data_IF_584049109399
#
_entry.id   IF_584049109399
#
_cell.length_a   1.000
_cell.length_b   1.000
_cell.length_c   1.000
_cell.angle_alpha   90.00
_cell.angle_beta   90.00
_cell.angle_gamma   90.00
#
_symmetry.space_group_name_H-M   'P 1'
#
loop_
_entity.id
_entity.type
_entity.pdbx_description
1 polymer ?
#
# COMPACT_ATOMS: atom_id res chain seq x y z
N UNK A 1 17.45 -8.76 11.91
CA UNK A 1 17.68 -7.29 11.32
C UNK A 1 16.53 -6.81 11.73
N UNK A 2 16.68 -6.04 13.06
CA UNK A 2 15.29 -5.31 13.36
C UNK A 2 14.97 -4.01 12.30
N UNK A 3 13.71 -3.78 11.52
CA UNK A 3 13.74 -2.31 10.73
C UNK A 3 14.20 -1.80 11.34
N UNK A 4 15.10 -0.09 10.92
CA UNK A 4 14.91 0.95 11.49
C UNK A 4 13.72 1.31 11.76
N UNK A 5 14.14 2.36 13.40
CA UNK A 5 12.66 3.05 13.50
C UNK A 5 12.56 3.50 12.17
N UNK A 6 11.20 4.05 11.75
CA UNK A 6 10.25 4.72 10.68
C UNK A 6 9.40 5.84 11.23
N UNK A 7 9.64 6.67 10.44
CA UNK A 7 8.26 7.56 10.90
C UNK A 7 7.20 7.50 9.71
N UNK A 8 6.27 7.70 10.42
CA UNK A 8 4.77 7.65 9.69
C UNK A 8 5.14 9.09 8.42
N UNK A 9 4.10 8.24 7.25
CA UNK A 9 4.71 9.55 6.10
C UNK A 9 3.50 10.45 6.18
N UNK A 10 2.35 10.43 6.98
CA UNK A 10 1.64 11.71 7.11
C UNK A 10 1.61 12.68 8.59
N UNK A 11 1.74 11.95 9.62
CA UNK A 11 1.79 12.34 11.10
C UNK A 11 3.52 12.58 11.30
N UNK A 12 4.17 12.01 10.74
CA UNK A 12 5.62 12.17 10.97
C UNK A 12 6.42 11.26 12.82
N UNK A 13 5.67 11.12 13.45
CA UNK A 13 5.02 10.14 14.39
C UNK A 13 5.54 8.45 13.89
N UNK A 14 6.70 8.30 15.44
CA UNK A 14 7.30 6.79 15.39
C UNK A 14 6.15 5.86 14.82
N UNK A 15 6.33 5.04 14.27
CA UNK A 15 5.82 3.62 13.46
C UNK A 15 5.91 2.66 14.56
N UNK A 16 5.11 2.24 15.84
CA UNK A 16 5.21 1.21 16.67
C UNK A 16 5.52 0.10 16.25
N UNK A 17 6.86 -0.89 17.19
CA UNK A 17 7.69 -1.64 16.58
C UNK A 17 6.77 -2.85 16.19
N UNK A 18 5.58 -2.98 16.66
CA UNK A 18 5.13 -4.33 16.73
C UNK A 18 4.69 -4.15 15.01
N UNK A 19 4.12 -2.95 14.85
CA UNK A 19 3.34 -3.10 13.63
C UNK A 19 4.45 -2.75 12.48
N UNK A 20 5.84 -2.62 12.73
CA UNK A 20 7.05 -2.80 11.62
C UNK A 20 6.95 -4.39 12.01
N UNK A 21 7.44 -5.34 13.15
CA UNK A 21 7.21 -6.29 12.85
C UNK A 21 6.55 -7.49 12.20
N UNK A 22 5.07 -6.79 11.94
CA UNK A 22 3.84 -7.59 11.81
C UNK A 22 3.57 -7.20 10.18
N UNK A 23 3.70 -5.41 9.49
CA UNK A 23 4.00 -5.13 8.26
C UNK A 23 5.27 -4.51 8.04
N UNK A 24 6.10 -5.26 7.68
CA UNK A 24 7.47 -4.72 7.59
C UNK A 24 7.26 -3.53 6.36
N UNK A 25 6.64 -3.40 5.48
CA UNK A 25 6.22 -2.77 4.55
C UNK A 25 5.77 -1.20 4.90
N UNK A 26 4.89 -1.20 5.60
CA UNK A 26 4.21 -0.38 6.16
C UNK A 26 4.55 0.63 6.48
N UNK A 27 4.42 1.85 5.66
CA UNK A 27 4.81 3.24 6.21
C UNK A 27 3.78 4.23 7.34
N UNK A 28 2.76 3.65 7.54
CA UNK A 28 2.00 4.50 8.71
C UNK A 28 2.01 4.22 10.24
N UNK A 29 1.76 4.86 10.97
CA UNK A 29 1.33 4.43 12.32
C UNK A 29 -0.14 3.75 12.58
N UNK A 30 -0.17 3.09 13.73
CA UNK A 30 -1.60 2.57 14.15
C UNK A 30 -2.83 2.90 14.35
N UNK A 31 -2.83 4.57 14.09
CA UNK A 31 -3.99 5.47 13.79
C UNK A 31 -4.02 5.28 12.52
N UNK A 32 -2.95 6.07 11.56
CA UNK A 32 -3.61 6.71 10.29
C UNK A 32 -3.52 4.90 9.37
N UNK A 33 -3.19 3.92 9.77
CA UNK A 33 -3.64 2.50 9.71
C UNK A 33 -4.93 2.39 9.31
N UNK A 34 -5.59 2.77 10.59
CA UNK A 34 -7.30 2.70 10.53
C UNK A 34 -7.87 3.55 9.93
N UNK A 35 -7.16 4.41 9.74
CA UNK A 35 -8.19 6.12 8.67
C UNK A 35 -8.11 5.73 6.97
N UNK A 36 -6.80 5.11 6.80
CA UNK A 36 -6.86 4.72 5.35
C UNK A 36 -7.63 3.71 5.11
N UNK A 37 -8.17 2.81 6.32
CA UNK A 37 -9.11 1.89 5.49
C UNK A 37 -10.43 1.95 5.00
N UNK A 38 -10.84 3.87 4.83
CA UNK A 38 -12.01 4.36 4.51
C UNK A 38 -11.54 4.68 3.43
N UNK A 39 -10.25 5.01 2.85
CA UNK A 39 -9.83 5.26 1.58
C UNK A 39 -9.30 3.79 0.65
N UNK A 40 -9.65 2.55 1.11
CA UNK A 40 -9.43 1.58 1.10
C UNK A 40 -7.83 0.51 0.75
N UNK A 41 -6.98 1.02 2.00
CA UNK A 41 -6.73 0.63 2.97
C UNK A 41 -4.76 0.88 2.03
N UNK A 42 -3.97 0.79 2.81
CA UNK A 42 -2.69 0.86 2.09
C UNK A 42 -1.60 0.37 1.23
N UNK A 43 -2.22 -0.84 0.86
CA UNK A 43 -2.48 -1.57 -0.37
C UNK A 43 -3.04 -1.96 -0.56
N UNK A 44 -3.21 -2.36 -2.28
CA UNK A 44 -3.87 -2.92 -3.05
C UNK A 44 -3.52 -4.18 -3.91
N UNK A 45 -3.97 -4.82 -4.29
CA UNK A 45 -3.46 -6.12 -5.62
C UNK A 45 -3.72 -5.74 -6.54
N UNK A 46 -2.90 -5.83 -7.63
CA UNK A 46 -2.65 -5.72 -8.79
C UNK A 46 -3.08 -7.25 -9.36
N UNK A 47 -3.55 -7.09 -10.54
CA UNK A 47 -3.31 -8.61 -11.34
C UNK A 47 -2.88 -7.98 -12.46
N UNK A 48 -2.16 -9.27 -12.75
CA UNK A 48 -1.68 -9.06 -14.34
C UNK A 48 -2.13 -10.47 -14.99
N UNK A 49 -2.38 -10.41 -15.83
CA UNK A 49 -2.84 -11.61 -16.70
C UNK A 49 -1.24 -11.57 -17.43
N UNK A 50 -1.01 -13.15 -17.49
CA UNK A 50 0.58 -13.60 -17.45
C UNK A 50 0.23 -14.35 -19.55
N UNK A 51 0.92 -13.92 -20.29
CA UNK A 51 0.82 -14.91 -21.58
C UNK A 51 1.55 -15.77 -21.51
N UNK A 52 1.26 -17.06 -21.20
CA UNK A 52 1.97 -18.09 -21.26
C UNK A 52 2.37 -19.28 -22.43
N UNK A 53 1.82 -17.86 -23.43
CA UNK A 53 2.18 -18.66 -25.15
C UNK A 53 3.77 -17.54 -25.28
N UNK A 54 4.23 -18.70 -26.48
CA UNK A 54 5.87 -18.41 -27.06
C UNK A 54 5.24 -16.89 -28.06
N UNK A 55 6.04 -15.96 -27.94
CA UNK A 55 5.63 -15.03 -28.83
C UNK A 55 5.50 -15.45 -29.86
N UNK A 56 4.67 -14.62 -30.75
CA UNK A 56 3.55 -15.21 -31.97
C UNK A 56 2.84 -16.55 -32.19
N UNK A 57 2.51 -17.09 -31.35
CA UNK A 57 1.74 -18.36 -31.10
C UNK A 57 0.19 -17.76 -31.18
N UNK A 58 -0.30 -18.06 -32.19
CA UNK A 58 -1.61 -17.82 -31.93
C UNK A 58 -2.85 -18.69 -32.07
N UNK A 59 -2.30 -20.08 -30.43
CA UNK A 59 -2.81 -20.39 -29.78
C UNK A 59 -3.40 -19.75 -28.47
N UNK A 60 -4.84 -19.91 -28.60
CA UNK A 60 -5.32 -19.00 -27.31
C UNK A 60 -5.22 -19.41 -26.27
N UNK A 61 -4.32 -19.41 -25.31
CA UNK A 61 -3.91 -19.99 -23.98
C UNK A 61 -4.72 -18.95 -22.85
N UNK A 62 -5.05 -19.63 -21.84
CA UNK A 62 -6.31 -18.28 -21.36
C UNK A 62 -5.39 -17.65 -20.26
N UNK A 63 -4.15 -18.44 -20.50
CA UNK A 63 -2.97 -17.68 -19.30
C UNK A 63 -2.65 -17.97 -17.87
N UNK A 64 -2.26 -17.38 -16.79
CA UNK A 64 -2.18 -17.26 -15.39
C UNK A 64 -2.51 -15.62 -15.43
N UNK A 65 -3.52 -15.67 -13.83
CA UNK A 65 -3.28 -14.47 -13.30
C UNK A 65 -2.05 -14.45 -12.28
N UNK A 66 -1.92 -13.28 -12.43
CA UNK A 66 0.31 -12.68 -11.56
C UNK A 66 -0.80 -11.49 -10.35
N UNK A 67 -0.90 -12.12 -9.05
CA UNK A 67 -0.97 -11.17 -7.90
C UNK A 67 0.12 -10.50 -7.49
N UNK A 68 0.23 -8.87 -7.69
CA UNK A 68 0.88 -8.04 -7.22
C UNK A 68 0.53 -7.16 -5.92
N UNK A 69 1.02 -7.35 -4.58
CA UNK A 69 0.70 -5.81 -3.52
C UNK A 69 1.53 -5.10 -3.71
N UNK A 70 0.60 -3.35 -4.35
CA UNK A 70 1.08 -2.65 -4.43
C UNK A 70 0.62 -1.81 -3.96
N UNK A 71 1.69 -0.44 -3.01
CA UNK A 71 1.29 0.48 -2.24
C UNK A 71 -0.22 1.66 -3.26
N UNK A 72 -1.29 1.61 -2.06
CA UNK A 72 -2.17 2.31 -2.73
C UNK A 72 -1.95 3.94 -2.71
N UNK A 73 -1.70 4.13 -3.90
CA UNK A 73 -0.69 5.87 -3.58
C UNK A 73 -2.38 6.91 -3.58
N UNK A 74 -3.39 6.38 -4.23
CA UNK A 74 -4.39 6.83 -4.25
C UNK A 74 -4.98 7.09 -2.75
N UNK A 75 -5.09 6.41 -1.96
CA UNK A 75 -5.47 6.10 -0.87
C UNK A 75 -4.78 6.93 0.17
N UNK A 76 -2.92 7.01 -0.13
CA UNK A 76 -2.45 7.85 0.99
C UNK A 76 -2.43 8.96 0.74
N UNK A 77 -2.91 9.81 -0.72
CA UNK A 77 -2.62 11.02 -1.01
C UNK A 77 -4.21 11.65 -0.03
N UNK A 78 -5.44 10.60 -0.30
CA UNK A 78 -6.80 11.10 0.75
C UNK A 78 -6.55 11.50 1.55
N UNK A 79 -5.53 10.06 2.55
CA UNK A 79 -5.04 10.46 3.99
C UNK A 79 -4.46 11.61 4.34
N UNK A 80 -3.56 12.23 3.36
CA UNK A 80 -2.84 13.13 4.28
C UNK A 80 -3.22 14.22 3.50
N UNK A 81 -4.13 14.61 2.70
CA UNK A 81 -4.92 15.66 2.47
C UNK A 81 -5.90 15.94 4.21
N UNK A 82 -7.11 14.62 4.15
CA UNK A 82 -7.92 14.72 5.24
C UNK A 82 -6.90 15.30 6.22
N UNK A 83 -5.96 14.72 6.72
CA UNK A 83 -5.25 14.82 7.95
C UNK A 83 -4.28 16.48 8.05
N UNK A 84 -4.30 17.23 7.01
CA UNK A 84 -3.61 18.36 6.28
C UNK A 84 -4.91 19.50 6.83
N UNK A 85 -6.31 18.75 6.47
CA UNK A 85 -7.67 19.66 6.38
C UNK A 85 -8.30 19.55 8.22
N UNK A 86 -7.68 18.48 9.04
CA UNK A 86 -8.23 18.18 10.13
C UNK A 86 -6.34 18.99 10.87
N UNK A 87 -5.60 18.91 10.93
CA UNK A 87 -4.67 19.91 11.47
C UNK A 87 -4.60 21.15 11.39
N UNK A 88 -5.12 21.04 10.01
CA UNK A 88 -4.55 22.90 9.82
C UNK A 88 -5.50 24.05 8.88
N UNK A 89 -6.84 22.73 8.85
CA UNK A 89 -8.19 23.70 7.94
C UNK A 89 -8.10 24.31 6.85
N UNK A 90 -7.23 23.70 5.89
CA UNK A 90 -7.13 24.63 4.78
C UNK A 90 -8.34 23.63 3.71
#
# INVERSE_FOLDING_TARGET
MVSPLRKCEVCRSWIGPERVATIPRSRLCIEHARHIDSFGGEFKVQFYQERTSKAGSLKVNYGGIVTRLVRNHAAMARLIERYEEEAFGL
#
